data_IF_822944958160
#
_entry.id   IF_822944958160
#
_cell.length_a   1.000
_cell.length_b   1.000
_cell.length_c   1.000
_cell.angle_alpha   90.00
_cell.angle_beta   90.00
_cell.angle_gamma   90.00
#
_symmetry.space_group_name_H-M   'P 1'
#
loop_
_entity.id
_entity.type
_entity.pdbx_description
1 polymer ?
#
# COMPACT_ATOMS: atom_id res chain seq x y z
N UNK A 1 -6.44 -6.37 -1.93
CA UNK A 1 -7.51 -5.83 -2.97
C UNK A 1 -6.45 -4.78 -3.83
N UNK A 2 -6.69 -4.95 -5.14
CA UNK A 2 -6.31 -3.89 -5.76
C UNK A 2 -7.39 -2.85 -6.69
N UNK A 3 -7.22 -1.50 -6.34
CA UNK A 3 -8.17 -0.45 -6.75
C UNK A 3 -7.64 -0.14 -7.80
N UNK A 4 -8.15 -0.25 -9.06
CA UNK A 4 -7.71 0.49 -10.09
C UNK A 4 -8.84 0.85 -10.96
N UNK A 5 -7.81 1.91 -11.92
CA UNK A 5 -8.89 2.88 -12.58
C UNK A 5 -8.05 4.16 -12.93
N UNK A 6 -8.87 4.80 -13.80
CA UNK A 6 -7.90 6.43 -14.29
C UNK A 6 -7.45 7.24 -13.42
N UNK A 7 -7.01 8.06 -13.83
CA UNK A 7 -6.37 9.71 -12.49
C UNK A 7 -7.70 9.83 -12.58
N UNK A 8 -7.64 10.51 -11.03
CA UNK A 8 -8.92 11.38 -10.37
C UNK A 8 -9.98 10.84 -9.93
N UNK A 9 -10.37 9.28 -10.19
CA UNK A 9 -11.52 8.48 -10.19
C UNK A 9 -12.05 8.36 -8.71
N UNK A 10 -10.79 8.54 -7.78
CA UNK A 10 -11.44 8.90 -6.46
C UNK A 10 -10.97 7.42 -5.63
N UNK A 11 -10.18 6.90 -5.96
CA UNK A 11 -9.39 5.15 -5.85
C UNK A 11 -8.57 5.58 -4.33
N UNK A 12 -8.31 7.09 -3.95
CA UNK A 12 -7.51 6.91 -2.76
C UNK A 12 -8.74 7.31 -1.54
N UNK A 13 -9.29 8.01 -1.94
CA UNK A 13 -10.49 8.85 -0.72
C UNK A 13 -11.67 7.26 -0.86
N UNK A 14 -11.89 6.35 -1.43
CA UNK A 14 -12.18 4.74 -1.22
C UNK A 14 -11.55 3.93 -0.45
N UNK A 15 -10.29 4.08 -0.58
CA UNK A 15 -9.17 3.68 0.08
C UNK A 15 -9.07 4.54 1.55
N UNK A 16 -9.02 5.48 1.79
CA UNK A 16 -9.53 6.90 3.19
C UNK A 16 -10.86 6.35 3.79
N UNK A 17 -11.96 6.15 2.78
CA UNK A 17 -13.41 5.62 4.04
C UNK A 17 -12.93 4.68 4.52
N UNK A 18 -12.92 3.46 3.49
CA UNK A 18 -12.18 2.23 3.71
C UNK A 18 -11.62 1.91 5.56
N UNK A 19 -11.12 2.73 5.62
CA UNK A 19 -9.70 2.95 6.61
C UNK A 19 -10.49 3.47 7.95
N UNK A 20 -11.28 4.81 7.68
CA UNK A 20 -11.83 5.76 8.69
C UNK A 20 -13.14 5.21 9.29
N UNK A 21 -13.76 3.93 8.17
CA UNK A 21 -15.33 3.40 8.84
C UNK A 21 -14.71 1.94 9.38
N UNK A 22 -13.41 1.00 9.02
CA UNK A 22 -13.10 -0.02 9.46
C UNK A 22 -11.60 -0.16 10.35
N UNK A 23 -11.52 1.09 11.02
CA UNK A 23 -9.96 1.36 11.81
C UNK A 23 -10.06 0.85 12.91
N UNK A 24 -11.55 0.52 13.75
CA UNK A 24 -11.58 -0.36 14.63
C UNK A 24 -11.37 -1.97 14.80
N UNK A 25 -11.39 -2.01 13.53
CA UNK A 25 -11.36 -3.55 12.92
C UNK A 25 -10.04 -4.21 13.09
N UNK A 26 -9.00 -2.97 13.25
CA UNK A 26 -7.46 -3.34 12.82
C UNK A 26 -6.47 -2.85 14.32
N UNK A 27 -5.41 -3.23 15.05
CA UNK A 27 -4.62 -3.04 15.64
C UNK A 27 -3.89 -1.86 15.31
N UNK A 28 -3.80 -2.21 13.60
CA UNK A 28 -2.42 -0.62 13.40
C UNK A 28 -2.94 -0.38 11.75
N UNK A 29 -2.87 0.67 11.65
CA UNK A 29 -2.74 0.97 9.94
C UNK A 29 -1.77 1.92 9.33
N UNK A 30 -0.80 0.97 8.30
CA UNK A 30 -0.25 1.77 7.64
C UNK A 30 -0.42 2.19 6.67
N UNK A 31 -0.04 4.03 5.98
CA UNK A 31 -0.90 4.15 4.98
C UNK A 31 0.63 4.54 4.14
N UNK A 32 1.22 4.36 2.83
CA UNK A 32 2.38 4.41 2.41
C UNK A 32 1.89 5.36 0.89
N UNK A 33 2.54 6.13 0.67
CA UNK A 33 2.49 7.02 -1.09
C UNK A 33 3.17 6.57 -1.67
N UNK A 34 3.37 5.36 -2.88
CA UNK A 34 4.25 4.78 -3.37
C UNK A 34 4.83 5.89 -4.49
N UNK A 35 4.12 6.80 -4.53
CA UNK A 35 5.00 7.87 -5.71
C UNK A 35 5.98 8.72 -5.29
N UNK A 36 6.16 8.52 -3.75
CA UNK A 36 7.87 8.72 -3.78
C UNK A 36 8.38 7.21 -2.72
N UNK A 37 8.97 7.05 -3.64
CA UNK A 37 9.54 5.80 -3.00
C UNK A 37 10.44 6.14 -1.51
N UNK A 38 11.03 7.10 -1.72
CA UNK A 38 11.49 7.41 -0.19
C UNK A 38 10.67 7.56 1.13
N UNK A 39 9.19 7.58 0.99
CA UNK A 39 8.60 7.26 2.19
C UNK A 39 8.51 5.93 2.76
N UNK A 40 8.05 4.99 1.32
CA UNK A 40 8.74 3.51 1.53
C UNK A 40 9.76 3.50 2.26
N UNK A 41 11.01 4.07 1.41
CA UNK A 41 12.34 3.81 1.71
C UNK A 41 12.23 3.98 4.12
N UNK A 42 11.50 5.07 4.05
CA UNK A 42 11.08 5.89 5.83
C UNK A 42 10.57 5.24 6.29
N UNK A 43 9.30 4.52 6.01
CA UNK A 43 8.61 3.89 6.91
C UNK A 43 9.24 2.55 7.09
N UNK A 44 10.28 1.98 6.37
CA UNK A 44 10.69 0.88 6.63
C UNK A 44 12.71 1.26 7.37
N UNK A 45 12.18 2.21 7.49
CA UNK A 45 13.71 2.65 8.28
C UNK A 45 14.85 2.79 7.24
N UNK A 46 14.17 2.84 6.34
CA UNK A 46 15.90 2.98 4.77
C UNK A 46 16.29 4.16 4.75
N UNK A 47 15.94 5.23 5.42
CA UNK A 47 16.60 6.60 5.12
C UNK A 47 18.03 6.96 5.02
N UNK A 48 18.35 7.37 3.27
CA UNK A 48 19.83 7.57 3.17
C UNK A 48 20.13 6.80 2.19
N UNK A 49 19.43 5.44 2.09
CA UNK A 49 19.73 4.26 1.44
C UNK A 49 19.06 4.30 -0.11
N UNK A 50 18.45 5.16 -0.29
CA UNK A 50 17.81 6.00 -1.91
C UNK A 50 18.22 6.69 -2.62
N UNK A 51 18.92 6.62 -3.44
CA UNK A 51 18.98 7.91 -4.35
C UNK A 51 17.69 8.82 -5.03
N UNK A 52 17.67 10.18 -5.72
CA UNK A 52 16.51 11.04 -5.75
C UNK A 52 15.66 10.23 -6.73
N UNK A 53 16.59 8.87 -7.22
CA UNK A 53 15.56 8.18 -8.30
C UNK A 53 14.47 7.09 -8.02
N UNK A 54 14.45 6.71 -6.58
CA UNK A 54 13.91 5.58 -5.63
C UNK A 54 14.87 4.44 -5.53
N UNK A 55 15.60 4.40 -6.07
CA UNK A 55 16.92 3.30 -6.16
C UNK A 55 17.75 3.46 -5.77
N UNK A 56 18.10 1.97 -5.02
CA UNK A 56 18.91 1.49 -3.87
C UNK A 56 20.42 2.52 -4.31
N UNK A 57 21.08 3.02 -2.91
CA UNK A 57 22.18 3.57 -3.28
C UNK A 57 23.51 2.80 -2.54
N UNK A 58 22.93 1.29 -1.75
CA UNK A 58 23.72 0.97 -1.02
C UNK A 58 24.82 0.12 -1.82
N UNK A 59 26.12 0.11 -0.92
CA UNK A 59 27.32 -0.59 -1.98
C UNK A 59 27.84 -1.83 -1.30
N UNK A 60 26.98 -2.07 0.37
CA UNK A 60 26.87 -3.22 0.63
C UNK A 60 25.96 -3.89 1.40
N UNK A 61 25.74 -5.29 1.05
CA UNK A 61 24.07 -5.87 1.82
C UNK A 61 24.27 -5.83 3.41
N UNK A 62 23.91 -5.02 4.11
CA UNK A 62 24.00 -5.64 5.70
C UNK A 62 22.60 -5.05 6.36
N UNK A 63 21.99 -3.84 6.18
CA UNK A 63 21.07 -3.45 7.11
C UNK A 63 19.96 -3.43 6.71
N UNK A 64 19.48 -3.06 5.24
CA UNK A 64 17.89 -2.63 4.16
C UNK A 64 17.74 -4.33 4.46
N UNK A 65 18.13 -5.48 4.40
CA UNK A 65 17.45 -6.82 4.22
C UNK A 65 17.09 -7.60 5.12
N UNK A 66 17.80 -6.41 6.46
CA UNK A 66 17.35 -6.93 7.78
C UNK A 66 15.77 -6.24 8.35
N UNK A 67 15.77 -4.91 8.04
CA UNK A 67 14.60 -4.09 8.27
C UNK A 67 13.46 -4.24 7.49
N UNK A 68 13.43 -4.54 6.27
CA UNK A 68 12.45 -5.31 5.41
C UNK A 68 12.14 -6.73 6.25
N UNK A 69 13.20 -7.65 6.42
CA UNK A 69 13.08 -8.91 6.80
C UNK A 69 12.33 -8.98 7.92
N UNK A 70 12.83 -8.26 9.22
CA UNK A 70 12.52 -7.69 10.05
C UNK A 70 10.57 -6.88 10.65
N UNK A 71 10.35 -6.36 9.39
CA UNK A 71 9.02 -5.88 9.47
C UNK A 71 8.05 -6.78 8.68
N UNK A 72 8.65 -7.63 7.73
CA UNK A 72 7.73 -8.75 7.14
C UNK A 72 7.37 -9.40 8.61
N UNK A 73 8.93 -10.08 9.24
CA UNK A 73 8.29 -11.11 10.07
C UNK A 73 7.75 -10.44 11.55
N UNK A 74 7.72 -9.65 11.61
CA UNK A 74 6.28 -8.36 12.35
C UNK A 74 5.08 -8.69 12.02
N UNK A 75 4.64 -8.35 11.02
CA UNK A 75 3.52 -8.59 9.96
C UNK A 75 3.32 -10.05 10.00
N UNK A 76 4.27 -10.63 9.78
CA UNK A 76 4.12 -12.08 9.68
C UNK A 76 3.62 -12.85 11.36
N UNK A 77 4.17 -12.05 12.25
CA UNK A 77 3.98 -12.26 13.61
C UNK A 77 2.14 -13.39 13.95
N UNK A 78 1.77 -14.65 14.33
CA UNK A 78 0.65 -14.39 14.74
C UNK A 78 -0.07 -13.50 15.99
N UNK A 79 0.27 -12.89 16.68
CA UNK A 79 -0.20 -12.11 17.49
C UNK A 79 -0.18 -10.74 16.47
N UNK A 80 0.41 -10.62 15.50
CA UNK A 80 -0.33 -9.14 14.74
C UNK A 80 -0.86 -9.38 13.73
N UNK A 81 -2.22 -10.18 14.17
CA UNK A 81 -2.92 -10.64 12.82
C UNK A 81 -3.87 -9.49 12.36
N UNK A 82 -4.08 -8.20 13.17
CA UNK A 82 -5.32 -7.37 12.43
C UNK A 82 -4.74 -6.31 12.03
N UNK A 83 -3.40 -5.91 11.13
CA UNK A 83 -3.16 -4.97 10.79
C UNK A 83 -3.56 -4.51 9.46
N UNK A 84 -3.59 -3.27 8.50
CA UNK A 84 -3.53 -2.85 7.90
C UNK A 84 -3.02 -2.40 7.14
N UNK A 85 -2.54 -2.27 6.17
CA UNK A 85 -1.93 -1.87 4.68
C UNK A 85 -2.55 -0.84 3.86
N UNK A 86 -2.31 -0.06 3.45
CA UNK A 86 -2.46 0.29 2.41
C UNK A 86 -1.45 1.43 1.57
N UNK A 87 -1.17 0.63 0.69
CA UNK A 87 -0.23 1.15 -0.81
C UNK A 87 -0.78 2.19 -1.70
N UNK A 88 -1.23 3.36 -1.76
CA UNK A 88 -1.35 4.50 -2.59
C UNK A 88 -0.45 4.86 -3.54
N UNK A 89 -1.27 4.87 -4.80
CA UNK A 89 -0.36 5.15 -6.11
C UNK A 89 0.71 4.86 -6.49
N UNK A 90 0.66 3.47 -6.49
CA UNK A 90 1.70 2.33 -6.79
C UNK A 90 1.30 2.10 -8.59
N UNK A 91 1.77 2.95 -9.29
CA UNK A 91 1.47 2.57 -10.54
C UNK A 91 2.83 2.09 -11.10
N UNK A 92 4.17 1.53 -11.28
CA UNK A 92 5.10 1.04 -11.23
C UNK A 92 5.16 -0.45 -10.99
N UNK A 93 4.21 -0.82 -10.88
CA UNK A 93 4.65 -2.55 -10.21
C UNK A 93 5.05 -3.22 -11.04
N UNK A 94 5.54 -3.16 -12.34
CA UNK A 94 6.48 -4.18 -13.30
C UNK A 94 7.85 -3.87 -12.46
N UNK A 95 8.34 -3.11 -11.89
CA UNK A 95 9.95 -2.63 -11.54
C UNK A 95 10.30 -3.59 -10.16
N UNK A 96 9.45 -4.00 -9.48
CA UNK A 96 9.61 -4.79 -8.32
C UNK A 96 8.38 -6.06 -7.76
N UNK A 97 8.50 -6.77 -7.10
CA UNK A 97 7.49 -7.75 -6.52
C UNK A 97 7.62 -7.83 -5.39
N UNK A 98 6.26 -7.09 -5.02
CA UNK A 98 5.21 -7.31 -4.09
C UNK A 98 5.71 -8.46 -2.76
N UNK A 99 5.70 -9.26 -3.26
CA UNK A 99 5.85 -10.53 -2.25
C UNK A 99 7.37 -10.35 -1.68
N UNK A 100 8.55 -9.56 -1.97
CA UNK A 100 9.43 -9.33 -1.30
C UNK A 100 9.15 -8.12 -0.47
N UNK A 101 8.10 -6.96 -0.35
CA UNK A 101 7.98 -6.39 0.73
C UNK A 101 7.03 -6.36 1.73
N UNK A 102 5.83 -7.54 1.22
CA UNK A 102 4.94 -7.99 1.60
C UNK A 102 4.86 -9.42 2.35
N UNK A 103 4.53 -9.03 3.95
CA UNK A 103 4.54 -11.28 3.87
C UNK A 103 3.61 -11.86 3.16
N UNK A 104 4.32 -13.43 3.11
CA UNK A 104 3.44 -14.24 2.84
C UNK A 104 2.87 -14.64 3.99
N UNK A 105 1.65 -14.34 4.52
CA UNK A 105 0.81 -14.90 5.32
C UNK A 105 -0.71 -14.93 5.27
N UNK A 106 -1.56 -15.37 6.05
CA UNK A 106 -2.88 -16.12 5.69
C UNK A 106 -3.48 -14.63 6.79
N UNK A 107 -2.88 -13.61 7.02
CA UNK A 107 -3.82 -12.38 7.96
C UNK A 107 -3.56 -11.37 7.38
N UNK A 108 -4.30 -10.20 8.24
CA UNK A 108 -3.63 -8.50 7.81
C UNK A 108 -4.34 -8.78 6.07
N UNK A 109 -4.59 -7.21 6.16
CA UNK A 109 -5.62 -6.51 4.97
C UNK A 109 -4.36 -5.89 4.14
N UNK A 110 -4.21 -6.01 2.87
CA UNK A 110 -3.55 -5.10 2.00
C UNK A 110 -4.61 -4.51 0.81
N UNK A 111 -4.49 -3.43 0.87
CA UNK A 111 -5.09 -2.14 -0.17
C UNK A 111 -4.00 -1.79 -1.50
N UNK A 112 -4.72 -1.40 -2.20
CA UNK A 112 -3.52 -1.23 -3.40
C UNK A 112 -4.25 0.06 -4.29
N UNK A 113 -3.52 1.13 -4.15
CA UNK A 113 -4.28 1.96 -5.52
C UNK A 113 -3.53 2.11 -6.41
N UNK A 114 -3.97 1.71 -7.80
CA UNK A 114 -3.04 1.64 -8.82
C UNK A 114 -4.19 2.60 -10.48
N UNK A 115 -3.14 3.33 -10.88
CA UNK A 115 -4.25 3.27 -12.64
C UNK A 115 -3.84 2.74 -13.48
N UNK A 116 -2.94 1.46 -13.19
CA UNK A 116 -2.79 0.73 -14.12
C UNK A 116 -3.69 -0.84 -13.76
N UNK A 117 -4.48 -2.01 -15.34
CA UNK A 117 -5.51 -2.97 -14.56
C UNK A 117 -4.27 -3.98 -14.70
N UNK A 118 -3.26 -4.21 -14.97
CA UNK A 118 -2.68 -5.73 -15.33
C UNK A 118 -1.69 -5.55 -13.83
N UNK A 119 -1.92 -4.85 -13.17
CA UNK A 119 -1.20 -5.33 -11.60
C UNK A 119 -0.96 -6.26 -10.54
N UNK A 120 -1.80 -6.92 -11.20
CA UNK A 120 -2.49 -8.22 -10.72
C UNK A 120 -2.63 -9.65 -10.87
N UNK A 121 -0.93 -9.79 -10.73
CA UNK A 121 -0.33 -11.26 -10.99
C UNK A 121 -1.02 -12.53 -9.59
N UNK A 122 -1.32 -11.94 -8.55
CA UNK A 122 -1.98 -12.88 -7.49
C UNK A 122 -2.74 -12.00 -6.30
N UNK A 123 -3.21 -11.07 -6.80
CA UNK A 123 -4.46 -10.28 -5.95
C UNK A 123 -5.63 -9.85 -6.89
N UNK A 124 -6.63 -9.79 -5.75
CA UNK A 124 -7.80 -9.70 -6.30
C UNK A 124 -7.87 -8.27 -6.72
N UNK A 125 -8.45 -7.92 -8.30
CA UNK A 125 -8.37 -6.46 -8.60
C UNK A 125 -10.08 -5.91 -8.70
N UNK A 126 -9.78 -4.61 -8.24
CA UNK A 126 -11.50 -4.08 -8.86
C UNK A 126 -11.49 -2.62 -9.07
N UNK A 127 -11.90 -2.94 -10.50
CA UNK A 127 -12.23 -1.55 -11.33
C UNK A 127 -12.74 -0.68 -10.20
N UNK A 128 -12.28 0.47 -10.20
CA UNK A 128 -13.65 1.75 -10.03
C UNK A 128 -13.58 2.57 -11.03
N UNK A 129 -14.56 2.01 -11.08
CA UNK A 129 -15.54 3.54 -12.09
C UNK A 129 -15.81 4.46 -11.55
N UNK A 130 -16.29 5.09 -12.88
CA UNK A 130 -16.40 6.94 -12.37
C UNK A 130 -17.94 6.79 -11.42
N UNK A 131 -17.74 7.55 -10.27
CA UNK A 131 -18.38 7.96 -9.10
C UNK A 131 -19.67 8.82 -9.61
N UNK A 132 -21.31 7.75 -9.94
CA UNK A 132 -22.25 8.46 -9.97
C UNK A 132 -22.58 10.10 -9.01
N UNK A 133 -23.28 10.46 -10.14
CA UNK A 133 -23.24 12.12 -8.79
C UNK A 133 -23.99 11.77 -7.53
N UNK A 134 -24.96 11.44 -7.30
CA UNK A 134 -25.44 10.67 -6.30
C UNK A 134 -24.69 10.49 -5.18
N UNK A 135 -23.85 9.12 -5.57
CA UNK A 135 -22.92 9.00 -4.51
C UNK A 135 -21.35 10.21 -4.28
N UNK A 136 -21.56 10.92 -5.57
CA UNK A 136 -19.95 11.84 -4.95
C UNK A 136 -21.38 12.97 -3.83
N UNK A 137 -22.45 13.31 -3.60
CA UNK A 137 -23.49 14.24 -3.14
C UNK A 137 -22.84 13.39 -1.25
N UNK A 138 -23.38 12.23 -1.55
CA UNK A 138 -23.28 11.25 -0.26
C UNK A 138 -22.08 11.34 0.26
N UNK A 139 -20.75 11.38 -0.26
CA UNK A 139 -19.12 11.81 -0.12
C UNK A 139 -18.85 12.83 0.55
N UNK A 140 -19.82 13.99 0.04
CA UNK A 140 -19.67 15.67 0.51
C UNK A 140 -20.04 15.58 2.04
N UNK A 141 -21.75 14.67 2.49
CA UNK A 141 -22.65 14.53 3.64
C UNK A 141 -21.72 13.94 4.72
N UNK A 142 -20.22 13.30 4.56
CA UNK A 142 -19.96 12.34 5.57
C UNK A 142 -18.36 12.84 5.48
N UNK A 143 -17.81 14.05 5.05
CA UNK A 143 -16.87 14.69 5.33
C UNK A 143 -17.21 15.71 6.48
#
# INVERSE_FOLDING_TARGET
VVLHGTGGIGKTQLALQYVYRHKEAYSSVFWINAANYTAIGRLLDMTGKLNAAGKFTVQEPTDEQHIVGAVKQWLAAKENNKWLLVIDNLDDLESFDLSDYIPQCCHGTVIITSRRPNCVHRRRGVEVSQMQGSEAEMLLVQS
#
